data_IF_862818172359
#
_entry.id   IF_862818172359
#
_cell.length_a   1.000
_cell.length_b   1.000
_cell.length_c   1.000
_cell.angle_alpha   90.00
_cell.angle_beta   90.00
_cell.angle_gamma   90.00
#
_symmetry.space_group_name_H-M   'P 1'
#
loop_
_entity.id
_entity.type
_entity.pdbx_description
1 polymer ?
#
# COMPACT_ATOMS: atom_id res chain seq x y z
N UNK A 1 1.48 -22.54 -33.51
CA UNK A 1 0.75 -21.22 -34.05
C UNK A 1 -0.63 -21.19 -33.14
N UNK A 2 -1.62 -22.05 -32.60
CA UNK A 2 -2.48 -21.67 -31.91
C UNK A 2 -1.90 -21.05 -30.48
N UNK A 3 -0.89 -21.69 -29.87
CA UNK A 3 -0.50 -21.28 -28.52
C UNK A 3 0.02 -19.87 -28.18
N UNK A 4 0.65 -19.26 -29.30
CA UNK A 4 1.01 -18.11 -29.61
C UNK A 4 0.41 -17.21 -29.30
N UNK A 5 -1.16 -16.77 -29.97
CA UNK A 5 -2.11 -16.20 -29.85
C UNK A 5 -2.58 -15.78 -28.51
N UNK A 6 -3.03 -17.10 -27.94
CA UNK A 6 -3.49 -17.71 -26.41
C UNK A 6 -2.76 -16.86 -25.54
N UNK A 7 -1.41 -16.94 -25.64
CA UNK A 7 -0.21 -16.16 -24.65
C UNK A 7 -0.63 -14.49 -24.82
N UNK A 8 -0.70 -14.16 -25.87
CA UNK A 8 -0.77 -12.82 -26.13
C UNK A 8 -2.29 -12.52 -25.64
N UNK A 9 -3.10 -12.97 -26.04
CA UNK A 9 -4.50 -12.63 -25.34
C UNK A 9 -4.51 -12.71 -24.12
N UNK A 10 -4.00 -14.12 -23.15
CA UNK A 10 -3.55 -13.85 -21.48
C UNK A 10 -2.55 -12.83 -20.68
N UNK A 11 -1.34 -12.35 -21.76
CA UNK A 11 -1.15 -11.28 -21.59
C UNK A 11 -1.57 -9.87 -21.23
N UNK A 12 -2.58 -9.31 -22.59
CA UNK A 12 -3.21 -8.35 -22.90
C UNK A 12 -4.51 -8.84 -21.59
N UNK A 13 -4.46 -9.73 -21.74
CA UNK A 13 -6.07 -9.97 -20.36
C UNK A 13 -5.16 -9.52 -19.00
N UNK A 14 -3.99 -9.91 -18.51
CA UNK A 14 -3.40 -9.82 -17.16
C UNK A 14 -2.67 -8.17 -16.85
N UNK A 15 -2.46 -7.68 -18.32
CA UNK A 15 -1.94 -6.50 -18.11
C UNK A 15 -2.97 -5.46 -17.58
N UNK A 16 -4.23 -5.72 -18.50
CA UNK A 16 -5.39 -4.48 -18.39
C UNK A 16 -5.65 -4.92 -16.25
N UNK A 17 -5.95 -5.91 -15.76
CA UNK A 17 -6.03 -6.71 -14.43
C UNK A 17 -4.91 -5.97 -13.75
N UNK A 18 -3.87 -5.72 -14.12
CA UNK A 18 -2.87 -5.21 -13.58
C UNK A 18 -3.01 -3.47 -13.81
N UNK A 19 -3.89 -2.90 -14.32
CA UNK A 19 -4.02 -1.22 -14.66
C UNK A 19 -4.63 -1.14 -13.71
N UNK A 20 -6.33 -1.66 -13.70
CA UNK A 20 -7.06 -1.80 -12.62
C UNK A 20 -6.71 -2.13 -11.28
N UNK A 21 -5.76 -2.83 -10.68
CA UNK A 21 -5.44 -3.49 -9.67
C UNK A 21 -4.17 -1.93 -9.28
N UNK A 22 -3.33 -1.57 -10.19
CA UNK A 22 -2.77 -0.23 -9.97
C UNK A 22 -3.86 1.15 -10.01
N UNK A 23 -5.00 1.07 -10.38
CA UNK A 23 -5.76 2.59 -10.04
C UNK A 23 -6.34 2.34 -8.69
N UNK A 24 -6.53 0.83 -8.21
CA UNK A 24 -7.52 1.13 -7.09
C UNK A 24 -6.10 1.19 -6.26
N UNK A 25 -5.09 0.68 -6.40
CA UNK A 25 -4.10 1.08 -5.12
C UNK A 25 -3.44 2.44 -4.94
N UNK A 26 -3.68 2.83 -6.15
CA UNK A 26 -3.03 4.45 -6.39
C UNK A 26 -4.77 5.40 -5.52
N UNK A 27 -5.92 4.96 -5.97
CA UNK A 27 -7.32 5.72 -5.33
C UNK A 27 -7.18 5.30 -3.88
N UNK A 28 -6.95 4.01 -3.12
CA UNK A 28 -6.69 4.04 -1.51
C UNK A 28 -5.50 4.01 -0.82
N UNK A 29 -4.59 4.42 -1.77
CA UNK A 29 -3.68 5.28 -1.05
C UNK A 29 -3.43 6.64 -0.78
N UNK A 30 -4.08 7.33 -1.41
CA UNK A 30 -4.68 8.42 -1.97
C UNK A 30 -5.68 8.98 -0.33
N UNK A 31 -6.95 8.08 -0.64
CA UNK A 31 -7.64 8.14 0.63
C UNK A 31 -7.20 7.76 2.00
N UNK A 32 -6.39 6.86 1.87
CA UNK A 32 -5.33 6.92 3.51
C UNK A 32 -4.50 7.94 3.67
N UNK A 33 -3.94 8.51 2.96
CA UNK A 33 -2.97 10.08 3.60
C UNK A 33 -4.13 10.73 3.93
N UNK A 34 -4.56 11.36 3.36
CA UNK A 34 -5.99 12.00 3.15
C UNK A 34 -6.41 11.88 5.01
N UNK A 35 -6.90 10.82 5.58
CA UNK A 35 -7.62 10.37 6.40
C UNK A 35 -6.44 10.59 7.44
N UNK A 36 -4.76 10.32 7.09
CA UNK A 36 -4.28 10.04 8.26
C UNK A 36 -3.68 11.24 8.60
N UNK A 37 -3.53 12.49 7.74
CA UNK A 37 -3.34 13.73 7.68
C UNK A 37 -4.63 14.30 8.78
N UNK A 38 -5.85 13.74 7.90
CA UNK A 38 -6.94 14.55 9.04
C UNK A 38 -6.67 14.29 10.33
N UNK A 39 -6.35 12.88 10.75
CA UNK A 39 -6.26 12.54 12.39
C UNK A 39 -4.88 12.90 12.65
N UNK A 40 -3.72 12.90 12.11
CA UNK A 40 -2.72 13.51 13.02
C UNK A 40 -3.12 14.71 13.12
N UNK A 41 -3.31 15.79 12.24
CA UNK A 41 -3.77 17.40 12.68
C UNK A 41 -4.76 17.14 14.21
N UNK A 42 -5.40 16.49 14.64
CA UNK A 42 -5.71 16.76 15.62
C UNK A 42 -4.93 16.61 17.07
N UNK A 43 -3.88 16.17 17.02
CA UNK A 43 -3.14 15.48 17.62
C UNK A 43 -2.21 16.39 18.07
N UNK A 44 -1.43 16.73 19.27
CA UNK A 44 -0.76 18.09 19.73
C UNK A 44 0.34 18.01 18.92
N UNK A 45 0.86 16.54 18.75
CA UNK A 45 2.31 16.41 17.68
C UNK A 45 1.27 15.38 16.67
N UNK A 46 1.41 15.66 15.84
CA UNK A 46 0.61 15.20 14.22
C UNK A 46 2.26 14.42 14.05
N UNK A 47 2.87 14.64 13.85
CA UNK A 47 4.24 13.90 13.33
C UNK A 47 4.50 12.33 14.49
N UNK A 48 4.50 12.64 15.34
CA UNK A 48 4.49 11.65 16.78
C UNK A 48 3.64 10.68 16.58
N UNK A 49 2.15 11.07 16.44
CA UNK A 49 1.11 10.07 15.84
C UNK A 49 1.19 8.94 14.72
N UNK A 50 2.00 10.37 13.61
CA UNK A 50 1.68 9.41 12.35
C UNK A 50 2.91 8.08 12.54
N UNK A 51 4.51 8.93 13.11
CA UNK A 51 4.92 7.76 13.09
C UNK A 51 4.57 6.52 14.02
N UNK A 52 3.60 7.11 15.35
CA UNK A 52 2.81 5.64 15.88
C UNK A 52 1.89 4.28 15.06
N UNK A 53 1.33 5.49 14.01
CA UNK A 53 0.24 4.37 13.47
C UNK A 53 0.60 3.69 12.40
N UNK A 54 2.04 4.34 11.33
CA UNK A 54 3.14 3.37 10.75
C UNK A 54 3.13 2.29 11.13
N UNK A 55 4.03 2.53 12.31
CA UNK A 55 4.73 1.02 13.44
C UNK A 55 3.54 -0.01 13.37
N UNK A 56 2.56 0.40 14.21
CA UNK A 56 1.63 -0.35 14.57
C UNK A 56 0.67 -1.13 13.10
N UNK A 57 0.90 -0.62 12.12
CA UNK A 57 0.59 -0.96 10.60
C UNK A 57 1.44 -2.18 9.76
N UNK A 58 3.14 -1.70 10.43
CA UNK A 58 4.28 -2.61 10.43
C UNK A 58 4.10 -3.82 10.80
N UNK A 59 3.53 -3.76 12.22
CA UNK A 59 3.57 -4.81 12.90
C UNK A 59 2.43 -5.32 12.59
N UNK A 60 1.57 -5.11 12.41
CA UNK A 60 -0.27 -5.39 11.83
C UNK A 60 -0.02 -6.81 10.61
N UNK A 61 0.93 -5.79 9.87
CA UNK A 61 1.11 -6.79 8.93
C UNK A 61 2.25 -7.81 8.68
N UNK A 62 3.02 -8.16 9.56
CA UNK A 62 3.94 -9.03 9.95
C UNK A 62 3.24 -9.67 10.93
N UNK A 63 2.26 -9.65 11.52
CA UNK A 63 1.92 -10.53 13.08
C UNK A 63 0.83 -11.37 11.77
N UNK A 64 -0.16 -10.61 10.39
CA UNK A 64 -1.17 -10.96 9.58
C UNK A 64 -0.40 -11.85 8.74
N UNK A 65 0.97 -11.81 8.07
CA UNK A 65 1.97 -12.97 7.46
C UNK A 65 2.22 -14.07 8.13
N UNK A 66 2.92 -13.46 9.93
CA UNK A 66 2.92 -15.09 10.36
C UNK A 66 2.18 -16.09 10.40
N UNK A 67 0.59 -15.85 10.48
CA UNK A 67 -0.02 -16.19 11.04
C UNK A 67 -1.29 -16.71 9.57
N UNK A 68 -1.02 -16.39 8.93
CA UNK A 68 -1.93 -16.97 6.99
C UNK A 68 -1.14 -17.71 6.34
N UNK A 69 0.45 -18.02 6.68
CA UNK A 69 0.92 -18.48 5.28
C UNK A 69 0.99 -17.91 3.70
N UNK A 70 0.79 -16.63 4.05
CA UNK A 70 0.68 -15.16 3.02
C UNK A 70 1.91 -15.41 2.19
N UNK A 71 1.59 -15.34 1.05
CA UNK A 71 2.84 -15.21 0.42
C UNK A 71 3.76 -13.77 -0.04
N UNK A 72 5.30 -14.43 0.13
CA UNK A 72 6.11 -13.51 0.75
C UNK A 72 6.20 -12.16 -0.21
N UNK A 73 5.79 -12.38 -1.45
CA UNK A 73 5.65 -11.24 -2.32
C UNK A 73 4.71 -10.18 -1.88
N UNK A 74 3.66 -10.81 -1.04
CA UNK A 74 2.33 -9.67 -0.62
C UNK A 74 2.92 -9.06 0.56
N UNK A 75 3.66 -9.93 1.57
CA UNK A 75 4.02 -8.98 2.23
C UNK A 75 4.66 -8.30 2.24
N UNK A 76 5.81 -8.40 1.57
CA UNK A 76 7.02 -7.68 1.22
C UNK A 76 6.46 -6.55 0.25
N UNK A 77 5.37 -6.68 -0.52
CA UNK A 77 4.90 -5.10 -0.89
C UNK A 77 4.08 -4.18 -0.01
N UNK A 78 3.13 -5.31 0.52
CA UNK A 78 2.56 -4.26 1.78
C UNK A 78 3.51 -3.76 2.79
N UNK A 79 4.72 -4.14 2.66
CA UNK A 79 5.75 -3.38 4.09
C UNK A 79 6.20 -2.19 3.33
N UNK A 80 6.15 -2.27 2.22
CA UNK A 80 6.81 -1.68 0.62
C UNK A 80 6.10 -0.15 0.76
N UNK A 81 4.82 -0.41 0.64
CA UNK A 81 3.39 0.29 0.75
C UNK A 81 3.11 1.30 1.88
N UNK A 82 3.56 0.43 3.37
CA UNK A 82 3.77 1.07 4.80
C UNK A 82 4.79 2.56 4.72
N UNK A 83 5.97 1.74 4.30
CA UNK A 83 7.11 2.93 4.03
C UNK A 83 6.67 3.85 3.18
N UNK A 84 6.58 3.94 1.87
CA UNK A 84 6.09 5.04 0.96
C UNK A 84 4.78 6.13 1.71
N UNK A 85 4.03 5.22 2.35
CA UNK A 85 2.96 5.80 3.15
C UNK A 85 3.84 7.21 3.93
N UNK A 86 4.53 6.61 4.93
CA UNK A 86 5.07 7.23 6.12
C UNK A 86 6.25 8.72 5.35
N UNK A 87 6.75 8.16 4.28
CA UNK A 87 7.61 9.38 3.78
C UNK A 87 6.86 10.21 3.21
N UNK A 88 5.50 9.97 2.42
CA UNK A 88 4.25 10.60 2.04
C UNK A 88 3.89 11.76 3.04
N UNK A 89 3.42 11.09 3.97
CA UNK A 89 3.40 11.67 5.33
C UNK A 89 3.76 12.58 6.05
N UNK A 90 5.14 11.92 6.04
CA UNK A 90 6.57 13.10 6.50
C UNK A 90 6.19 13.94 6.06
N UNK A 91 6.45 14.11 4.45
CA UNK A 91 6.65 15.38 3.79
C UNK A 91 5.53 16.40 3.68
N UNK A 92 4.38 15.56 3.91
CA UNK A 92 3.27 16.97 4.25
C UNK A 92 3.12 17.10 5.48
N UNK A 93 3.12 16.77 6.30
CA UNK A 93 2.97 17.54 7.90
C UNK A 93 4.78 18.43 8.52
N UNK A 94 5.75 18.55 7.09
CA UNK A 94 6.49 19.33 6.76
C UNK A 94 6.07 20.62 7.27
N UNK A 95 4.93 21.29 7.84
CA UNK A 95 4.49 22.25 7.40
C UNK A 95 4.32 23.43 8.79
#
# INVERSE_FOLDING_TARGET
MANSNDAVAEIERLTRENAELSGLALATGVILTQLLQRICARELNPQAAAGRIMTQAREAIEGFAATSDADPVMKARALAAVNQYEEQIRNALIV
#
